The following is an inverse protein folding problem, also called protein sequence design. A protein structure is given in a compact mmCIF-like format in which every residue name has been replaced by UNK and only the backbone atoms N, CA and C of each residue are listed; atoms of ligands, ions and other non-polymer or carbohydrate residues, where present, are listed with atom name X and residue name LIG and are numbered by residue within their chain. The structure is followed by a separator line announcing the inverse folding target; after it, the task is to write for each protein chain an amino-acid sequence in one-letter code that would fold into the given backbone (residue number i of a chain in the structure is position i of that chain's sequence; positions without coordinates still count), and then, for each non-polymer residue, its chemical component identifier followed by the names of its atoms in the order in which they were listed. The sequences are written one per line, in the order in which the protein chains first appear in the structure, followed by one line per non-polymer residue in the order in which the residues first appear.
data_IF_299989652703
#
_entry.id   IF_299989652703
#
_cell.length_a   1.000
_cell.length_b   1.000
_cell.length_c   1.000
_cell.angle_alpha   90.00
_cell.angle_beta   90.00
_cell.angle_gamma   90.00
#
_symmetry.space_group_name_H-M   'P 1'
#
loop_
_entity.id
_entity.type
_entity.pdbx_description
1 polymer ?
#
# COMPACT_ATOMS: atom_id res chain seq x y z
N UNK A 1 7.88 -7.69 8.52
CA UNK A 1 6.66 -7.97 7.81
C UNK A 1 5.32 -7.43 9.02
N UNK A 2 4.00 -7.05 8.12
CA UNK A 2 2.86 -6.80 8.91
C UNK A 2 1.87 -7.90 8.52
N UNK A 3 0.89 -8.92 9.14
CA UNK A 3 0.59 -9.56 8.34
C UNK A 3 -0.38 -10.50 9.49
N UNK A 4 -1.50 -10.30 9.65
CA UNK A 4 -2.92 -10.89 10.96
C UNK A 4 -2.86 -11.97 11.14
N UNK A 5 -2.85 -12.86 9.23
CA UNK A 5 -2.73 -14.02 9.47
C UNK A 5 -2.04 -15.11 10.08
N UNK A 6 -1.68 -15.53 11.32
CA UNK A 6 -0.83 -16.90 11.68
C UNK A 6 -1.05 -17.84 10.66
N UNK A 7 -1.90 -18.52 9.48
CA UNK A 7 -1.86 -19.86 8.92
C UNK A 7 -1.26 -19.21 7.61
N UNK A 8 -0.02 -18.74 7.38
CA UNK A 8 0.59 -18.35 6.36
C UNK A 8 1.78 -18.81 6.40
N UNK A 9 2.83 -18.96 5.11
CA UNK A 9 4.02 -19.08 5.37
C UNK A 9 4.79 -18.27 4.98
N UNK A 10 4.15 -17.60 4.80
CA UNK A 10 4.68 -15.55 5.13
C UNK A 10 4.89 -15.17 6.76
N UNK A 11 4.16 -16.22 7.42
CA UNK A 11 4.18 -15.69 8.73
C UNK A 11 5.21 -16.43 9.55
N UNK A 12 5.85 -17.25 8.78
CA UNK A 12 7.36 -18.27 9.48
C UNK A 12 8.20 -17.24 9.75
N UNK A 13 8.80 -17.77 10.95
CA UNK A 13 9.78 -16.82 11.76
C UNK A 13 11.03 -16.34 10.96
N UNK A 14 11.79 -17.18 9.69
CA UNK A 14 12.48 -17.18 9.28
C UNK A 14 12.24 -16.38 7.97
N UNK A 15 11.28 -16.16 7.55
CA UNK A 15 10.95 -15.68 6.43
C UNK A 15 11.03 -13.79 6.64
N UNK A 16 11.16 -13.44 7.74
CA UNK A 16 11.90 -11.58 7.84
C UNK A 16 12.25 -11.34 8.95
N UNK A 17 12.75 -10.20 9.28
CA UNK A 17 13.76 -9.69 10.62
C UNK A 17 12.42 -9.69 11.33
N UNK A 18 11.79 -9.09 11.30
CA UNK A 18 10.49 -8.72 11.82
C UNK A 18 9.38 -9.12 12.01
N UNK A 19 8.51 -9.46 11.95
CA UNK A 19 6.93 -10.07 12.23
C UNK A 19 6.28 -9.27 12.67
N UNK A 20 5.47 -8.39 12.80
CA UNK A 20 4.19 -8.05 13.21
C UNK A 20 2.55 -8.92 12.96
N UNK A 21 2.21 -9.05 14.08
CA UNK A 21 0.81 -10.05 14.18
C UNK A 21 -0.43 -9.20 14.77
N UNK A 22 -0.06 -7.74 13.95
CA UNK A 22 -1.04 -6.76 14.35
C UNK A 22 -2.27 -6.68 13.45
N UNK A 23 -3.70 -6.50 13.76
CA UNK A 23 -4.65 -5.83 12.61
C UNK A 23 -4.07 -4.80 11.90
N UNK A 24 -4.38 -5.13 10.78
CA UNK A 24 -3.49 -4.59 9.52
C UNK A 24 -4.84 -3.20 9.26
N UNK A 25 -4.88 -2.10 10.34
CA UNK A 25 -5.46 -1.11 10.44
C UNK A 25 -4.35 0.22 10.21
N UNK A 26 -4.44 1.65 9.76
CA UNK A 26 -4.51 2.46 9.41
C UNK A 26 -3.71 2.77 10.85
N UNK A 27 -4.19 3.04 11.85
CA UNK A 27 -3.35 3.51 13.27
C UNK A 27 -2.12 2.36 13.60
N UNK A 28 -2.34 0.73 13.64
CA UNK A 28 -1.40 0.21 13.71
C UNK A 28 0.01 0.39 12.62
N UNK A 29 -0.76 0.18 11.50
CA UNK A 29 0.16 0.85 10.36
C UNK A 29 1.62 2.35 11.09
N UNK A 30 1.02 3.20 11.43
CA UNK A 30 1.15 4.46 11.63
C UNK A 30 2.34 4.44 12.49
N UNK A 31 1.88 3.43 13.57
CA UNK A 31 2.79 3.15 14.82
C UNK A 31 3.95 2.25 14.53
N UNK A 32 4.01 1.45 13.46
CA UNK A 32 5.01 0.84 13.17
C UNK A 32 6.64 1.27 12.35
N UNK A 33 5.33 1.91 11.39
CA UNK A 33 6.38 3.53 10.48
C UNK A 33 6.79 4.48 11.70
N UNK A 34 6.73 4.91 12.59
CA UNK A 34 6.79 5.65 13.22
C UNK A 34 8.00 4.78 14.62
N UNK A 35 7.56 3.93 14.85
CA UNK A 35 8.58 2.73 15.51
C UNK A 35 9.93 2.34 14.76
N UNK A 36 9.76 1.63 13.60
CA UNK A 36 10.77 0.78 12.67
C UNK A 36 11.55 2.26 11.88
N UNK A 37 10.81 3.35 11.51
CA UNK A 37 11.35 4.38 10.46
C UNK A 37 11.64 3.38 9.49
N UNK A 38 11.20 2.62 8.48
CA UNK A 38 11.35 1.51 7.83
C UNK A 38 12.08 2.61 6.64
N UNK A 39 12.95 1.92 5.88
CA UNK A 39 13.64 2.46 4.33
C UNK A 39 12.78 2.84 3.12
N UNK A 40 11.75 1.77 3.48
CA UNK A 40 10.55 1.73 1.93
C UNK A 40 9.48 1.00 2.58
N UNK A 41 8.05 1.37 2.10
CA UNK A 41 7.19 0.61 2.15
C UNK A 41 6.63 -0.19 1.17
N UNK A 42 6.06 -1.70 0.79
CA UNK A 42 5.49 -2.41 0.09
C UNK A 42 4.25 -2.77 0.38
N UNK A 43 3.28 -1.69 -0.57
CA UNK A 43 1.66 -2.85 0.04
C UNK A 43 1.16 -3.49 -1.10
N UNK A 44 1.99 -4.14 -1.93
CA UNK A 44 1.10 -4.81 -3.38
C UNK A 44 0.89 -6.38 -2.95
N UNK A 45 2.01 -6.89 -2.33
CA UNK A 45 1.90 -8.23 -1.82
C UNK A 45 0.73 -8.44 -0.43
N UNK A 46 0.15 -7.95 -0.24
CA UNK A 46 -0.91 -8.38 0.78
C UNK A 46 -2.42 -8.22 0.10
N UNK A 47 -2.86 -7.76 -0.97
CA UNK A 47 -4.61 -7.83 -1.88
C UNK A 47 -5.15 -6.43 -1.68
N UNK A 48 -6.09 -6.42 -1.56
CA UNK A 48 -7.20 -5.55 -1.55
C UNK A 48 -7.12 -4.66 0.15
N UNK A 49 -6.73 -5.40 0.93
CA UNK A 49 -6.74 -4.77 2.42
C UNK A 49 -5.50 -3.90 2.71
N UNK A 50 -4.27 -4.11 2.34
CA UNK A 50 -2.84 -2.98 1.97
C UNK A 50 -3.51 -1.88 0.76
N UNK A 51 -3.55 -2.41 -0.41
CA UNK A 51 -3.94 -1.51 -1.28
C UNK A 51 -4.83 -0.29 -1.14
N UNK A 52 -6.02 -0.83 -0.40
CA UNK A 52 -7.06 0.23 0.56
C UNK A 52 -6.00 1.58 1.61
N UNK A 53 -5.46 0.95 1.40
CA UNK A 53 -4.78 1.81 2.69
C UNK A 53 -3.39 2.70 2.33
N UNK A 54 -2.86 2.53 1.01
CA UNK A 54 -2.20 3.17 0.23
C UNK A 54 -1.94 4.80 0.33
N UNK A 55 -3.66 4.97 -0.13
CA UNK A 55 -3.64 6.58 -0.12
C UNK A 55 -3.31 7.04 1.49
N UNK A 56 -4.09 6.52 2.63
CA UNK A 56 -3.74 6.75 3.83
C UNK A 56 -2.33 6.92 4.13
N UNK A 57 -1.51 5.81 4.03
CA UNK A 57 0.01 5.68 4.22
C UNK A 57 0.13 6.92 3.95
N UNK A 58 0.21 6.90 2.61
CA UNK A 58 0.94 8.06 1.54
C UNK A 58 0.78 9.89 1.99
N UNK A 59 -0.31 10.01 2.49
CA UNK A 59 -1.38 10.90 3.52
C UNK A 59 -0.28 11.42 4.69
N UNK A 60 -0.21 10.02 5.12
CA UNK A 60 0.59 10.45 6.90
C UNK A 60 2.32 10.74 6.63
N UNK A 61 2.13 10.18 5.21
CA UNK A 61 4.49 10.31 5.13
C UNK A 61 4.49 11.38 4.82
N UNK A 62 3.22 12.15 3.76
CA UNK A 62 3.89 13.61 3.41
C UNK A 62 3.80 14.22 4.48
N UNK A 63 2.87 14.21 5.37
CA UNK A 63 2.73 15.09 6.71
C UNK A 63 3.63 14.98 7.68
N UNK A 64 3.57 13.70 8.37
CA UNK A 64 4.82 13.50 9.47
C UNK A 64 6.19 13.60 8.93
N UNK A 65 6.61 13.11 7.76
CA UNK A 65 7.82 13.17 7.02
C UNK A 65 9.12 12.10 8.44
N UNK A 66 8.64 10.61 8.38
CA UNK A 66 9.21 10.10 9.66
C UNK A 66 10.77 9.85 8.58
N UNK A 67 11.73 9.89 9.12
CA UNK A 67 13.09 9.82 9.05
C UNK A 67 13.41 8.10 8.67
N UNK A 68 14.05 7.62 7.99
CA UNK A 68 14.35 6.27 7.74
C UNK A 68 15.37 5.99 8.89
N UNK A 69 15.56 4.94 9.38
CA UNK A 69 16.77 4.71 10.12
C UNK A 69 17.82 4.11 9.81
N UNK A 70 17.79 3.96 8.52
CA UNK A 70 19.16 4.34 7.92
C UNK A 70 19.79 5.41 7.76
N UNK A 71 19.02 6.44 7.34
CA UNK A 71 19.52 8.12 7.41
C UNK A 71 19.43 8.51 6.32
N UNK A 72 18.77 7.88 5.08
CA UNK A 72 19.09 8.08 3.88
C UNK A 72 17.81 9.03 3.29
N UNK A 73 16.72 9.28 3.98
CA UNK A 73 16.00 10.20 3.84
C UNK A 73 14.78 9.92 4.62
N UNK A 74 13.48 10.43 3.71
CA UNK A 74 12.19 9.82 4.31
C UNK A 74 11.61 8.87 4.28
N UNK A 75 10.97 8.30 4.90
CA UNK A 75 10.23 6.95 4.90
C UNK A 75 8.88 7.23 3.77
N UNK A 76 8.89 6.04 2.51
CA UNK A 76 8.30 6.53 1.85
C UNK A 76 7.76 5.26 0.79
N UNK A 77 6.33 5.01 -0.16
CA UNK A 77 6.02 3.55 -0.37
C UNK A 77 7.00 3.52 -1.63
N UNK A 78 7.47 2.07 -1.54
CA UNK A 78 8.17 1.83 -2.94
C UNK A 78 7.35 1.17 -3.90
N UNK A 79 7.34 0.74 -5.11
CA UNK A 79 6.68 0.29 -6.42
C UNK A 79 5.86 1.27 -7.13
N UNK A 80 4.66 0.78 -6.94
CA UNK A 80 3.70 1.00 -7.37
C UNK A 80 3.11 2.31 -6.86
N UNK A 81 2.90 3.35 -7.11
CA UNK A 81 2.41 4.36 -6.62
C UNK A 81 0.97 4.35 -6.07
N UNK A 82 0.75 5.09 -4.85
CA UNK A 82 -0.34 4.96 -4.24
C UNK A 82 -2.19 5.62 -5.08
N UNK A 83 -1.41 6.40 -5.69
CA UNK A 83 -2.29 7.27 -6.75
C UNK A 83 -2.74 6.47 -8.49
N UNK A 84 -1.25 6.10 -8.65
CA UNK A 84 -1.32 4.36 -9.47
C UNK A 84 -2.39 2.73 -8.98
N UNK A 85 -2.42 3.05 -8.16
CA UNK A 85 -3.18 1.85 -7.43
C UNK A 85 -4.77 1.85 -7.52
N UNK A 86 -4.94 3.60 -7.05
CA UNK A 86 -6.07 4.08 -7.28
C UNK A 86 -7.12 4.48 -8.88
N UNK A 87 -6.28 4.72 -9.50
CA UNK A 87 -6.57 5.09 -10.74
C UNK A 87 -7.04 3.28 -11.43
N UNK A 88 -5.88 2.41 -11.15
CA UNK A 88 -6.65 1.10 -11.12
C UNK A 88 -7.82 0.38 -10.57
N UNK A 89 -8.06 0.82 -9.73
CA UNK A 89 -9.13 0.39 -8.74
C UNK A 89 -10.46 0.93 -8.93
N UNK A 90 -10.45 2.22 -9.09
CA UNK A 90 -11.19 3.44 -9.74
C UNK A 90 -11.79 3.18 -10.70
N UNK A 91 -13.07 2.75 -11.23
CA UNK A 91 -13.75 2.14 -12.59
C UNK A 91 -13.65 3.80 -13.57
N UNK A 92 -14.26 4.38 -12.78
CA UNK A 92 -13.95 5.64 -13.90
C UNK A 92 -12.37 6.44 -14.36
N UNK A 93 -11.74 6.09 -13.50
CA UNK A 93 -10.11 6.10 -13.34
C UNK A 93 -9.58 5.54 -14.77
N UNK A 94 -9.65 4.31 -14.64
CA UNK A 94 -9.26 3.13 -15.15
C UNK A 94 -9.82 3.51 -16.98
N UNK A 95 -11.32 3.75 -16.94
CA UNK A 95 -11.97 3.66 -17.60
C UNK A 95 -11.53 5.02 -18.74
N UNK A 96 -10.61 6.12 -18.37
CA UNK A 96 -10.14 7.42 -18.89
C UNK A 96 -8.80 7.22 -19.24
N UNK A 97 -8.07 5.94 -18.52
CA UNK A 97 -6.81 5.79 -18.62
C UNK A 97 -7.32 4.63 -20.43
N UNK A 98 -8.50 3.92 -20.30
CA UNK A 98 -7.62 3.18 -21.19
C UNK A 98 -8.51 3.70 -22.57
N UNK A 99 -9.31 4.93 -22.48
CA UNK A 99 -10.02 5.96 -23.40
C UNK A 99 -8.63 6.77 -23.98
N UNK A 100 -7.62 7.20 -22.58
CA UNK A 100 -6.28 7.74 -23.15
C UNK A 100 -5.77 7.16 -24.52
N UNK A 101 -5.21 5.49 -24.32
CA UNK A 101 -4.39 4.47 -24.57
C UNK A 101 -5.26 4.11 -25.84
N UNK A 102 -6.61 4.81 -26.26
CA UNK A 102 -7.19 3.90 -27.34
C UNK A 102 -7.32 2.69 -27.41
N UNK A 103 -7.37 1.72 -26.18
CA UNK A 103 -7.66 0.67 -25.74
C UNK A 103 -9.22 -0.26 -25.78
N UNK A 104 -9.93 -0.92 -26.67
CA UNK A 104 -11.23 -1.42 -26.97
C UNK A 104 -11.58 -1.76 -25.88
N UNK A 105 -12.83 -1.60 -25.27
CA UNK A 105 -13.41 -2.07 -24.02
C UNK A 105 -14.88 -2.48 -24.35
N UNK A 106 -15.60 -3.19 -23.65
CA UNK A 106 -17.29 -3.55 -23.85
C UNK A 106 -17.57 -2.34 -23.13
N UNK A 107 -19.22 -1.63 -23.74
CA UNK A 107 -19.67 -0.87 -23.58
C UNK A 107 -20.24 -1.19 -21.68
N UNK A 108 -19.99 -0.02 -21.18
CA UNK A 108 -19.77 0.17 -19.87
C UNK A 108 -20.90 1.21 -19.32
N UNK A 109 -22.01 0.69 -18.65
CA UNK A 109 -22.79 1.67 -17.58
C UNK A 109 -22.33 1.46 -16.12
N UNK A 110 -22.67 2.26 -15.28
CA UNK A 110 -22.69 2.29 -14.37
C UNK A 110 -23.58 2.26 -13.66
N UNK A 111 -24.17 1.14 -12.72
CA UNK A 111 -26.30 0.59 -12.29
C UNK A 111 -26.16 1.83 -11.24
N UNK A 112 -26.88 3.00 -11.70
CA UNK A 112 -27.67 3.79 -10.31
C UNK A 112 -28.33 3.34 -9.96
#
# INVERSE_FOLDING_TARGET
MMNSNPETVSTDYDTSDRLYFEPLTVEDVFNIIDWEGPDGIIVQFGGQTPLKMSISIQQYLDESKPKCRSGHGFVCIWGTSPDSIDAAEDRERFNAILKELEIEQPKIGIAE
#
